data_IF_875907720674
#
_entry.id   IF_875907720674
#
_cell.length_a   1.000
_cell.length_b   1.000
_cell.length_c   1.000
_cell.angle_alpha   90.00
_cell.angle_beta   90.00
_cell.angle_gamma   90.00
#
_symmetry.space_group_name_H-M   'P 1'
#
loop_
_entity.id
_entity.type
_entity.pdbx_description
1 polymer ?
#
# COMPACT_ATOMS: atom_id res chain seq x y z
N UNK A 1 -29.69 15.13 7.22
CA UNK A 1 -28.76 13.99 8.34
C UNK A 1 -28.68 13.07 7.40
N UNK A 2 -27.26 12.50 6.70
CA UNK A 2 -26.70 11.39 6.22
C UNK A 2 -26.49 10.39 7.16
N UNK A 3 -27.03 9.26 7.79
CA UNK A 3 -26.92 8.42 8.19
C UNK A 3 -25.56 7.82 7.69
N UNK A 4 -24.66 8.25 8.63
CA UNK A 4 -22.90 7.49 8.53
C UNK A 4 -22.69 5.88 8.57
N UNK A 5 -23.05 5.20 7.89
CA UNK A 5 -22.50 3.72 8.02
C UNK A 5 -21.54 4.07 8.34
N UNK A 6 -21.84 2.75 9.78
CA UNK A 6 -20.28 2.49 10.39
C UNK A 6 -20.66 0.80 10.24
N UNK A 7 -19.04 0.29 10.28
CA UNK A 7 -19.13 -1.27 9.86
C UNK A 7 -19.26 -1.75 11.87
N UNK A 8 -19.78 -2.93 11.97
CA UNK A 8 -20.38 -3.13 13.23
C UNK A 8 -19.29 -4.63 13.24
N UNK A 9 -18.94 -5.14 14.89
CA UNK A 9 -18.09 -5.92 15.24
C UNK A 9 -16.42 -5.95 14.61
N UNK A 10 -15.60 -4.87 14.02
CA UNK A 10 -14.42 -4.67 13.32
C UNK A 10 -13.65 -4.51 14.54
N UNK A 11 -12.52 -5.68 14.75
CA UNK A 11 -11.53 -5.50 15.83
C UNK A 11 -10.44 -5.47 15.33
N UNK A 12 -10.43 -5.27 13.64
CA UNK A 12 -8.70 -5.46 13.43
C UNK A 12 -8.64 -4.34 12.23
N UNK A 13 -8.30 -3.29 12.02
CA UNK A 13 -7.55 -3.05 10.71
C UNK A 13 -6.31 -3.59 9.74
N UNK A 14 -6.51 -3.87 8.49
CA UNK A 14 -5.29 -4.24 7.94
C UNK A 14 -5.53 -2.94 6.73
N UNK A 15 -4.07 -3.11 6.42
CA UNK A 15 -3.72 -1.43 5.04
C UNK A 15 -3.03 -2.16 4.34
N UNK A 16 -2.94 -1.41 3.15
CA UNK A 16 -1.81 -1.79 2.21
C UNK A 16 -0.70 -0.86 2.62
N UNK A 17 0.32 -0.80 2.20
CA UNK A 17 1.47 0.31 2.74
C UNK A 17 1.50 0.89 1.61
N UNK A 18 2.13 0.79 0.11
CA UNK A 18 2.65 2.29 -0.49
C UNK A 18 1.65 2.86 -1.19
N UNK A 19 1.20 3.97 -0.59
CA UNK A 19 0.24 5.10 -1.30
C UNK A 19 -1.06 4.83 -0.41
N UNK A 20 -1.51 3.89 0.79
CA UNK A 20 -2.25 4.11 1.83
C UNK A 20 -2.10 4.46 3.11
N UNK A 21 -0.27 3.98 4.11
CA UNK A 21 -0.26 4.09 4.87
C UNK A 21 1.46 5.00 4.61
N UNK A 22 2.30 4.93 3.97
CA UNK A 22 3.13 6.10 3.18
C UNK A 22 3.36 6.21 1.65
N UNK A 23 4.16 7.56 1.63
CA UNK A 23 4.46 8.10 0.61
C UNK A 23 5.70 7.46 0.24
N UNK A 24 6.37 6.75 -0.80
CA UNK A 24 7.13 5.95 -0.95
C UNK A 24 7.59 6.26 -2.50
N UNK A 25 6.73 7.05 -3.29
CA UNK A 25 6.35 7.29 -4.86
C UNK A 25 8.00 8.38 -4.63
N UNK A 26 8.50 9.48 -3.96
CA UNK A 26 9.75 9.88 -3.96
C UNK A 26 11.31 9.14 -3.94
N UNK A 27 11.07 7.63 -3.27
CA UNK A 27 12.21 7.26 -3.40
C UNK A 27 12.29 5.92 -4.76
N UNK A 28 11.40 5.56 -4.57
CA UNK A 28 10.95 4.51 -5.90
C UNK A 28 11.21 5.66 -7.29
N UNK A 29 10.72 7.08 -7.72
CA UNK A 29 10.86 7.63 -8.46
C UNK A 29 12.23 8.22 -9.03
N UNK A 30 13.30 8.17 -7.60
CA UNK A 30 14.33 8.47 -7.39
C UNK A 30 15.44 7.35 -7.74
N UNK A 31 14.88 6.18 -7.36
CA UNK A 31 15.99 5.11 -7.62
C UNK A 31 15.74 4.63 -9.53
N UNK A 32 14.64 4.86 -9.95
CA UNK A 32 14.52 4.72 -11.31
C UNK A 32 14.99 6.00 -12.37
N UNK A 33 15.06 7.28 -11.69
CA UNK A 33 15.45 8.27 -12.29
C UNK A 33 16.88 8.22 -12.52
N UNK A 34 17.46 7.63 -10.95
CA UNK A 34 18.63 7.77 -11.41
C UNK A 34 19.50 6.62 -12.37
N UNK A 35 18.57 5.34 -12.54
CA UNK A 35 19.54 4.71 -13.74
C UNK A 35 19.19 5.25 -15.15
N UNK A 36 18.16 6.19 -15.30
CA UNK A 36 18.26 7.43 -16.57
C UNK A 36 19.80 8.68 -16.57
N UNK A 37 19.75 9.15 -15.95
CA UNK A 37 20.88 9.54 -15.04
C UNK A 37 22.24 9.03 -15.43
N UNK A 38 22.40 7.97 -14.92
CA UNK A 38 23.61 6.67 -14.72
C UNK A 38 23.91 6.71 -16.72
N UNK A 39 23.02 7.07 -17.39
CA UNK A 39 22.81 6.77 -18.82
C UNK A 39 22.57 7.93 -19.84
N UNK A 40 22.79 8.88 -19.24
CA UNK A 40 23.27 10.08 -19.84
C UNK A 40 21.32 10.58 -20.61
N UNK A 41 20.59 9.93 -19.99
CA UNK A 41 19.17 10.48 -19.87
C UNK A 41 19.15 11.51 -19.58
N UNK A 42 18.31 12.43 -19.43
CA UNK A 42 17.32 13.19 -19.13
C UNK A 42 16.49 12.97 -17.71
N UNK A 43 16.76 13.91 -16.61
CA UNK A 43 15.65 13.14 -15.41
C UNK A 43 14.44 13.76 -16.33
N UNK A 44 13.42 12.97 -15.29
CA UNK A 44 12.15 13.16 -15.11
C UNK A 44 11.47 13.35 -13.66
N UNK A 45 10.32 14.49 -13.79
CA UNK A 45 10.06 15.18 -12.56
C UNK A 45 9.04 13.92 -11.94
N UNK A 46 9.30 13.49 -10.46
CA UNK A 46 8.81 12.98 -9.54
C UNK A 46 7.30 13.10 -10.01
N UNK A 47 6.22 13.86 -10.56
CA UNK A 47 4.76 13.65 -10.87
C UNK A 47 4.78 12.75 -12.43
N UNK A 48 5.73 12.43 -12.96
CA UNK A 48 5.81 11.43 -13.91
C UNK A 48 6.16 9.86 -13.54
N UNK A 49 6.66 9.88 -12.43
CA UNK A 49 6.71 8.31 -11.59
C UNK A 49 5.43 7.73 -10.43
N UNK A 50 5.08 9.10 -9.85
CA UNK A 50 4.13 8.75 -8.87
C UNK A 50 2.70 8.32 -9.11
N UNK A 51 1.98 8.42 -10.26
CA UNK A 51 0.84 7.54 -10.46
C UNK A 51 1.24 5.58 -11.06
N UNK A 52 2.33 5.64 -10.97
CA UNK A 52 3.09 4.43 -11.92
C UNK A 52 3.68 3.55 -10.09
N UNK A 53 3.69 4.55 -8.68
CA UNK A 53 4.42 3.68 -7.72
C UNK A 53 3.94 2.63 -7.07
N UNK A 54 2.29 2.46 -7.47
CA UNK A 54 1.66 1.65 -6.93
C UNK A 54 2.09 -0.09 -7.68
N UNK A 55 2.31 0.48 -8.99
CA UNK A 55 2.68 -0.81 -9.99
C UNK A 55 4.56 -1.30 -9.57
N UNK A 56 5.58 -0.36 -8.81
CA UNK A 56 6.08 -1.23 -7.94
C UNK A 56 7.25 -1.13 -9.66
N UNK A 57 8.60 -1.99 -9.48
CA UNK A 57 9.25 -2.12 -10.82
C UNK A 57 8.50 -2.10 -11.90
N UNK A 58 7.77 -2.76 -12.27
CA UNK A 58 7.05 -2.58 -13.77
C UNK A 58 7.04 -1.36 -13.88
N UNK A 59 6.33 -0.57 -13.39
CA UNK A 59 5.56 0.68 -13.51
C UNK A 59 7.08 1.75 -13.58
N UNK A 60 7.61 1.76 -12.87
CA UNK A 60 9.26 2.27 -12.22
C UNK A 60 9.86 2.66 -14.08
N UNK A 61 9.93 1.41 -14.62
CA UNK A 61 10.94 0.84 -15.50
C UNK A 61 9.93 1.54 -16.61
N UNK A 62 8.83 1.47 -16.97
CA UNK A 62 7.59 1.48 -17.98
C UNK A 62 7.82 3.18 -17.94
N UNK A 63 8.13 4.00 -16.98
CA UNK A 63 7.87 5.31 -17.07
C UNK A 63 9.55 5.64 -17.19
N UNK A 64 10.38 4.98 -16.86
CA UNK A 64 11.69 5.74 -16.96
C UNK A 64 12.63 5.13 -18.17
N UNK A 65 11.88 3.96 -18.79
CA UNK A 65 12.80 3.46 -20.02
C UNK A 65 11.34 2.89 -21.65
N UNK A 66 10.38 3.28 -21.00
CA UNK A 66 9.62 2.79 -21.86
C UNK A 66 9.32 1.44 -22.26
N UNK A 67 9.85 0.36 -21.02
CA UNK A 67 9.79 -1.39 -21.38
C UNK A 67 9.41 -1.68 -20.64
N UNK A 68 8.46 -3.03 -21.37
CA UNK A 68 7.82 -3.96 -20.33
C UNK A 68 8.30 -4.84 -19.93
N UNK A 69 7.43 -5.85 -19.46
CA UNK A 69 7.74 -7.34 -18.63
C UNK A 69 8.52 -8.35 -19.51
N UNK A 70 7.80 -8.26 -20.51
CA UNK A 70 8.17 -8.75 -21.89
C UNK A 70 9.85 -8.36 -22.47
N UNK A 71 10.40 -7.80 -22.21
CA UNK A 71 11.23 -6.81 -22.99
C UNK A 71 12.53 -7.73 -22.73
N UNK A 72 13.57 -8.16 -23.06
CA UNK A 72 14.31 -9.04 -22.69
C UNK A 72 15.48 -8.46 -21.67
N UNK A 73 16.04 -7.32 -21.58
CA UNK A 73 16.46 -6.26 -20.72
C UNK A 73 15.68 -5.91 -19.34
N UNK A 74 14.59 -6.54 -19.34
CA UNK A 74 13.60 -5.93 -18.15
C UNK A 74 14.11 -6.93 -16.99
N UNK A 75 14.80 -8.16 -16.87
CA UNK A 75 15.08 -8.43 -15.40
C UNK A 75 16.10 -8.02 -15.29
N UNK A 76 16.88 -7.14 -15.65
CA UNK A 76 18.13 -6.94 -15.61
C UNK A 76 18.17 -4.98 -15.06
N UNK A 77 17.23 -4.66 -15.68
CA UNK A 77 16.87 -3.53 -15.46
C UNK A 77 16.21 -3.32 -13.82
N UNK A 78 15.30 -4.44 -13.75
CA UNK A 78 14.66 -4.77 -12.43
C UNK A 78 15.90 -4.57 -11.14
N UNK A 79 16.35 -5.30 -11.48
CA UNK A 79 17.46 -5.75 -10.24
C UNK A 79 18.01 -4.59 -9.75
N UNK A 80 18.64 -3.49 -10.92
CA UNK A 80 19.31 -2.43 -11.12
C UNK A 80 18.12 -1.41 -10.73
N UNK A 81 17.08 -1.41 -10.49
CA UNK A 81 16.13 -0.24 -10.07
C UNK A 81 16.04 -0.90 -8.31
N UNK A 82 16.07 -2.57 -8.35
CA UNK A 82 15.85 -2.53 -6.85
C UNK A 82 17.01 -2.58 -5.92
N UNK A 83 18.47 -2.69 -6.45
CA UNK A 83 19.33 -1.94 -5.74
C UNK A 83 19.60 -1.08 -5.57
N UNK A 84 19.21 0.12 -6.78
CA UNK A 84 19.45 1.69 -6.50
C UNK A 84 18.13 2.19 -5.07
N UNK A 85 17.04 1.38 -5.24
CA UNK A 85 16.08 1.16 -4.49
C UNK A 85 16.42 0.71 -3.44
N UNK A 86 17.03 0.21 -2.71
CA UNK A 86 17.65 -0.41 -1.34
C UNK A 86 18.53 0.25 -0.16
N UNK A 87 19.45 1.30 -1.76
CA UNK A 87 20.10 2.27 -0.54
C UNK A 87 19.34 3.58 -0.56
N UNK A 88 18.45 3.94 -0.65
CA UNK A 88 17.73 5.45 -0.22
C UNK A 88 16.03 4.29 0.23
N UNK A 89 16.49 3.60 0.96
CA UNK A 89 14.37 3.10 1.03
C UNK A 89 13.51 3.64 2.04
N UNK A 90 14.16 4.64 2.99
CA UNK A 90 13.68 5.59 3.26
C UNK A 90 14.31 6.93 3.44
N UNK A 91 14.67 7.31 2.66
CA UNK A 91 15.37 8.73 2.78
C UNK A 91 14.53 9.67 2.36
N UNK A 92 13.52 9.68 1.80
CA UNK A 92 12.49 10.80 1.50
C UNK A 92 10.88 10.09 1.59
N UNK A 93 11.09 8.60 1.99
CA UNK A 93 9.47 8.05 2.00
C UNK A 93 9.02 8.59 3.80
N UNK A 94 7.61 8.91 3.73
CA UNK A 94 6.90 9.77 5.24
C UNK A 94 5.40 9.03 4.90
N UNK A 95 5.13 8.73 5.94
CA UNK A 95 3.73 8.56 6.06
C UNK A 95 2.69 9.70 5.56
N UNK A 96 2.04 9.54 4.89
CA UNK A 96 0.83 10.53 4.79
C UNK A 96 0.24 11.02 5.55
N UNK A 97 -0.03 12.41 6.01
CA UNK A 97 -0.54 13.60 6.87
C UNK A 97 -2.19 12.69 6.98
N UNK A 98 -1.79 12.89 8.87
CA UNK A 98 -2.86 11.71 9.66
C UNK A 98 -2.99 10.16 10.06
N UNK A 99 -2.10 9.82 8.94
CA UNK A 99 -1.52 8.34 9.46
C UNK A 99 -1.03 7.94 10.85
N UNK A 100 -0.41 8.60 11.26
CA UNK A 100 0.10 8.21 12.84
C UNK A 100 -0.99 8.90 14.25
N UNK A 101 -1.75 9.69 13.27
CA UNK A 101 -2.85 10.24 13.98
C UNK A 101 -4.08 9.03 14.54
N UNK A 102 -4.37 8.39 13.16
CA UNK A 102 -5.59 7.26 12.61
C UNK A 102 -4.76 6.01 13.30
N UNK A 103 -3.25 5.80 13.23
CA UNK A 103 -3.03 4.66 13.87
C UNK A 103 -3.18 4.57 15.22
N UNK A 104 -2.71 5.89 16.29
CA UNK A 104 -2.42 6.21 17.34
C UNK A 104 -4.17 6.19 18.01
N UNK A 105 -5.13 6.76 17.27
CA UNK A 105 -6.82 6.32 17.42
C UNK A 105 -7.13 4.86 17.72
N UNK A 106 -7.00 4.43 16.22
CA UNK A 106 -7.03 3.02 16.44
C UNK A 106 -6.14 2.16 17.71
N UNK A 107 -5.47 2.31 17.97
CA UNK A 107 -4.70 1.19 18.81
C UNK A 107 -4.98 2.04 20.16
N UNK A 108 -5.46 3.09 20.38
CA UNK A 108 -6.46 3.84 21.80
C UNK A 108 -7.71 3.29 21.82
N UNK A 109 -8.19 2.99 21.00
CA UNK A 109 -9.45 1.92 20.88
C UNK A 109 -9.34 0.64 21.01
N UNK A 110 -8.36 0.27 20.88
CA UNK A 110 -8.27 -1.38 21.56
C UNK A 110 -8.06 -2.61 20.20
N UNK A 111 -8.14 -1.49 18.80
CA UNK A 111 -8.44 -2.38 17.98
C UNK A 111 -6.99 -2.76 17.68
N UNK A 112 -6.59 -4.06 16.95
CA UNK A 112 -5.54 -4.46 16.58
C UNK A 112 -5.35 -3.50 14.97
N UNK A 113 -4.02 -3.60 14.43
CA UNK A 113 -3.45 -3.34 13.36
C UNK A 113 -2.72 -4.22 12.32
N UNK A 114 -2.15 -4.09 11.03
CA UNK A 114 -1.71 -4.63 10.79
C UNK A 114 -1.00 -4.10 8.84
N UNK A 115 -0.12 -4.43 8.50
CA UNK A 115 -0.17 -4.24 7.17
C UNK A 115 -0.14 -5.67 6.26
N UNK A 116 -0.72 -5.55 4.75
CA UNK A 116 -0.62 -6.33 3.90
C UNK A 116 -0.55 -5.76 2.57
N UNK A 117 0.48 -5.90 1.88
CA UNK A 117 1.64 -5.39 0.72
C UNK A 117 1.89 -6.49 -0.20
N UNK A 118 1.83 -5.79 -1.49
CA UNK A 118 2.35 -6.26 -2.71
C UNK A 118 3.89 -6.59 -2.59
N UNK A 119 4.63 -5.40 -2.01
CA UNK A 119 5.94 -4.95 -1.83
C UNK A 119 6.62 -6.41 -0.94
N UNK A 120 7.61 -6.84 -1.90
CA UNK A 120 8.16 -8.15 -1.36
C UNK A 120 8.76 -7.64 0.31
N UNK A 121 9.31 -8.93 1.04
CA UNK A 121 9.98 -8.75 2.40
C UNK A 121 11.03 -8.23 2.02
N UNK A 122 11.85 -7.95 0.83
CA UNK A 122 13.32 -7.57 1.00
C UNK A 122 13.37 -5.94 1.43
N UNK A 123 11.88 -5.41 1.02
CA UNK A 123 11.66 -3.64 1.03
C UNK A 123 10.64 -3.65 2.20
N UNK A 124 9.71 -4.46 2.46
CA UNK A 124 9.07 -4.18 3.54
C UNK A 124 9.75 -4.59 4.83
N UNK A 125 10.45 -5.02 5.39
CA UNK A 125 10.82 -5.22 6.57
C UNK A 125 11.67 -4.20 6.92
N UNK A 126 12.93 -3.77 6.33
CA UNK A 126 13.58 -3.25 6.67
C UNK A 126 12.92 -1.69 6.80
N UNK A 127 11.99 -1.50 5.79
CA UNK A 127 11.17 -0.32 5.74
C UNK A 127 10.33 -0.11 6.86
N UNK A 128 9.63 -1.02 7.35
CA UNK A 128 8.54 -0.80 8.46
C UNK A 128 9.30 -0.99 9.58
N UNK A 129 10.51 -1.66 9.89
CA UNK A 129 11.95 -1.83 11.26
C UNK A 129 12.31 -0.09 11.05
N UNK A 130 12.47 0.55 10.07
CA UNK A 130 13.09 2.11 10.32
C UNK A 130 12.11 2.98 10.42
N UNK A 131 10.57 2.63 10.43
CA UNK A 131 9.95 4.08 10.52
C UNK A 131 9.47 3.58 12.23
N UNK A 132 9.12 4.56 12.73
CA UNK A 132 8.45 4.33 14.06
C UNK A 132 6.86 4.21 14.16
N UNK A 133 6.30 4.16 13.15
CA UNK A 133 5.10 4.34 12.28
C UNK A 133 4.65 2.75 13.14
N UNK A 134 5.36 1.70 12.48
CA UNK A 134 5.02 0.24 12.70
C UNK A 134 4.98 -0.40 13.64
N UNK A 135 6.04 0.19 14.86
CA UNK A 135 6.04 -0.20 16.09
C UNK A 135 5.18 -1.46 16.62
N UNK A 136 3.72 -0.46 16.54
CA UNK A 136 2.00 -0.87 16.88
C UNK A 136 1.75 -2.31 16.18
N UNK A 137 2.25 -2.31 14.62
CA UNK A 137 1.41 -3.42 13.77
C UNK A 137 2.22 -4.45 14.70
N UNK A 138 0.54 -5.69 14.61
CA UNK A 138 0.44 -6.96 14.70
C UNK A 138 0.64 -7.88 14.32
N UNK A 139 0.99 -6.81 12.96
CA UNK A 139 1.24 -8.51 11.76
C UNK A 139 1.72 -7.26 10.43
N UNK A 140 2.82 -7.69 9.44
CA UNK A 140 2.80 -7.54 8.46
C UNK A 140 3.22 -8.50 7.35
N UNK A 141 2.55 -8.87 6.30
CA UNK A 141 1.89 -9.57 5.28
C UNK A 141 3.21 -9.14 4.01
N UNK A 142 4.23 -9.37 3.52
CA UNK A 142 4.81 -9.25 2.62
C UNK A 142 3.65 -9.85 1.24
N UNK A 143 4.20 -8.97 0.12
CA UNK A 143 4.04 -9.45 -1.08
C UNK A 143 4.85 -11.15 -1.63
N UNK A 144 5.50 -11.80 -0.79
CA UNK A 144 6.44 -13.39 -1.30
C UNK A 144 5.88 -13.78 0.48
N UNK A 145 4.85 -13.20 1.30
CA UNK A 145 4.71 -14.44 2.58
C UNK A 145 4.21 -15.25 2.02
N UNK A 146 2.79 -15.12 0.93
CA UNK A 146 2.26 -16.15 0.71
C UNK A 146 2.10 -16.61 -0.70
N UNK A 147 2.24 -17.68 -0.87
CA UNK A 147 2.58 -18.23 -2.90
C UNK A 147 1.36 -16.94 -3.76
N UNK A 148 0.37 -16.32 -3.07
CA UNK A 148 -0.40 -15.82 -4.17
C UNK A 148 -0.17 -14.01 -3.73
N UNK A 149 0.16 -12.91 -4.17
CA UNK A 149 -0.09 -11.77 -4.11
C UNK A 149 -1.37 -10.82 -4.23
N UNK A 150 -2.14 -9.83 -3.97
CA UNK A 150 -3.00 -9.04 -4.16
C UNK A 150 -3.34 -9.06 -6.11
N UNK A 151 -4.20 -9.56 -6.24
CA UNK A 151 -5.48 -9.57 -5.61
C UNK A 151 -6.08 -11.09 -5.31
N UNK A 152 -4.92 -11.61 -5.07
CA UNK A 152 -5.52 -13.00 -4.35
C UNK A 152 -6.29 -12.53 -3.12
N UNK A 153 -7.32 -13.50 -2.31
CA UNK A 153 -7.52 -13.37 -0.77
C UNK A 153 -6.30 -13.91 0.09
N UNK A 154 -5.46 -14.84 -0.62
CA UNK A 154 -4.47 -15.02 0.38
C UNK A 154 -3.66 -14.45 1.39
N UNK A 155 -3.24 -13.04 1.32
CA UNK A 155 -2.41 -12.23 2.21
C UNK A 155 -3.30 -11.98 3.47
N UNK A 156 -4.49 -11.61 2.92
CA UNK A 156 -5.32 -10.98 3.87
C UNK A 156 -6.14 -12.00 5.11
N UNK A 157 -6.18 -13.58 4.20
CA UNK A 157 -6.54 -14.40 4.86
C UNK A 157 -5.29 -14.95 6.11
N UNK A 158 -4.04 -14.81 5.53
CA UNK A 158 -2.72 -14.94 6.39
C UNK A 158 -2.75 -13.94 7.41
N UNK A 159 -3.31 -12.93 7.17
CA UNK A 159 -3.11 -11.91 8.24
C UNK A 159 -4.28 -11.74 9.18
N UNK A 160 -5.33 -12.30 9.00
CA UNK A 160 -6.55 -12.73 10.05
C UNK A 160 -6.03 -13.74 10.84
N UNK A 161 -5.44 -14.90 10.16
CA UNK A 161 -5.20 -16.25 10.93
C UNK A 161 -3.45 -15.72 12.09
N UNK A 162 -3.07 -14.53 11.26
CA UNK A 162 -1.87 -14.21 12.95
C UNK A 162 -2.53 -13.22 13.59
N UNK A 163 -3.57 -12.89 13.31
CA UNK A 163 -4.05 -12.14 14.70
C UNK A 163 -4.78 -13.00 14.81
N UNK A 164 -5.45 -14.39 14.67
CA UNK A 164 -6.35 -15.04 15.38
C UNK A 164 -7.47 -14.40 15.60
N UNK A 165 -7.92 -14.17 14.12
CA UNK A 165 -9.17 -13.66 13.73
C UNK A 165 -9.90 -13.98 12.41
N UNK A 166 -11.45 -13.60 12.43
CA UNK A 166 -12.56 -14.68 11.73
C UNK A 166 -12.40 -13.02 10.57
N UNK A 167 -12.30 -13.45 9.31
CA UNK A 167 -12.25 -12.15 8.12
C UNK A 167 -12.65 -11.15 8.59
N UNK A 168 -14.00 -11.64 8.18
CA UNK A 168 -15.58 -10.58 8.95
C UNK A 168 -15.12 -9.57 9.67
N UNK A 169 -14.14 -9.68 11.31
CA UNK A 169 -14.00 -8.58 11.51
C UNK A 169 -12.34 -7.93 11.29
N UNK A 170 -11.89 -8.37 10.49
CA UNK A 170 -11.31 -7.69 9.88
C UNK A 170 -11.54 -6.50 8.35
N UNK A 171 -11.44 -5.08 8.58
CA UNK A 171 -11.41 -4.24 7.90
C UNK A 171 -10.29 -4.04 6.92
N UNK A 172 -10.41 -4.22 5.60
CA UNK A 172 -9.07 -3.94 4.80
C UNK A 172 -9.11 -2.38 4.31
N UNK A 173 -7.99 -1.63 3.87
CA UNK A 173 -7.85 -0.06 3.43
C UNK A 173 -6.71 -0.54 2.68
N UNK A 174 -7.28 0.05 1.50
CA UNK A 174 -5.83 -0.03 0.06
C UNK A 174 -6.03 1.47 -0.80
N UNK A 175 -5.20 1.52 -1.93
CA UNK A 175 -5.54 2.54 -2.97
C UNK A 175 -5.38 2.18 -4.26
N UNK A 176 -5.38 0.60 -4.28
CA UNK A 176 -5.67 0.01 -5.65
C UNK A 176 -6.37 -0.99 -5.80
N UNK A 177 -7.45 -1.06 -7.09
CA UNK A 177 -8.56 -1.83 -7.32
C UNK A 177 -7.94 -3.34 -6.61
N UNK A 178 -7.01 -3.87 -6.85
CA UNK A 178 -6.39 -4.82 -6.56
C UNK A 178 -6.75 -5.04 -5.17
N UNK A 179 -6.51 -4.27 -4.19
CA UNK A 179 -6.95 -4.27 -2.96
C UNK A 179 -8.21 -4.72 -2.38
N UNK A 180 -9.21 -3.91 -2.97
CA UNK A 180 -10.61 -4.27 -2.83
C UNK A 180 -11.38 -5.54 -3.81
N UNK A 181 -10.89 -6.03 -4.47
CA UNK A 181 -11.02 -7.04 -4.65
C UNK A 181 -10.21 -8.35 -4.21
N UNK A 182 -9.16 -8.13 -3.61
CA UNK A 182 -8.69 -9.28 -2.56
C UNK A 182 -9.43 -9.06 -1.06
N UNK A 183 -9.51 -7.91 -0.47
CA UNK A 183 -10.64 -7.84 0.61
C UNK A 183 -11.65 -8.07 0.05
N UNK A 184 -12.84 -8.60 -0.20
CA UNK A 184 -13.96 -8.83 -0.68
C UNK A 184 -13.73 -10.21 -1.03
N UNK A 185 -13.01 -10.69 -1.57
CA UNK A 185 -12.51 -12.19 -1.91
C UNK A 185 -12.36 -12.93 -0.55
N UNK A 186 -11.49 -12.08 0.31
CA UNK A 186 -11.33 -12.95 1.60
C UNK A 186 -12.82 -12.82 2.65
N UNK A 187 -13.73 -11.76 2.44
CA UNK A 187 -15.28 -11.88 2.72
C UNK A 187 -14.68 -10.71 4.21
N UNK A 188 -13.56 -9.70 3.48
CA UNK A 188 -13.72 -8.91 5.06
C UNK A 188 -14.29 -7.39 3.97
N UNK A 189 -14.91 -6.42 4.90
CA UNK A 189 -15.22 -4.92 5.13
C UNK A 189 -14.19 -4.20 4.09
N UNK A 190 -14.32 -3.54 2.98
CA UNK A 190 -13.10 -2.92 2.18
C UNK A 190 -13.90 -1.27 2.39
N UNK A 191 -12.69 -0.75 2.34
CA UNK A 191 -12.26 0.92 2.30
C UNK A 191 -11.53 1.56 1.13
N UNK A 192 -11.93 1.79 0.10
CA UNK A 192 -10.79 2.40 -0.45
C UNK A 192 -9.98 4.10 -0.16
N UNK A 193 -8.88 3.80 -0.33
CA UNK A 193 -8.26 5.21 0.29
C UNK A 193 -7.83 6.29 -1.75
N UNK A 194 -9.11 7.28 -1.47
CA UNK A 194 -8.77 7.43 -2.86
C UNK A 194 -8.06 8.76 -2.56
N UNK A 195 -6.80 8.72 -1.49
CA UNK A 195 -5.88 9.74 -1.71
C UNK A 195 -4.37 9.23 -1.92
N UNK A 196 -4.48 7.98 -2.54
CA UNK A 196 -2.96 7.17 -2.42
C UNK A 196 -2.30 7.36 -4.17
N UNK A 197 -2.27 6.35 -5.06
CA UNK A 197 -1.39 6.78 -5.94
C UNK A 197 -2.81 6.14 -6.70
N UNK A 198 -3.21 7.14 -6.76
CA UNK A 198 -4.79 7.10 -8.14
C UNK A 198 -3.73 7.60 -9.70
N UNK A 199 -4.26 6.85 -10.30
CA UNK A 199 -3.86 7.11 -12.18
C UNK A 199 -4.60 8.61 -12.19
N UNK A 200 -4.37 9.19 -13.26
CA UNK A 200 -5.31 10.70 -13.76
C UNK A 200 -6.43 10.03 -14.16
N UNK A 201 -7.24 8.93 -14.30
CA UNK A 201 -8.40 8.80 -14.93
C UNK A 201 -9.36 7.77 -13.80
N UNK A 202 -8.58 7.03 -12.57
CA UNK A 202 -9.10 6.15 -11.61
C UNK A 202 -10.36 6.67 -11.03
N UNK A 203 -11.41 5.98 -11.52
CA UNK A 203 -12.73 6.27 -10.88
C UNK A 203 -12.71 4.73 -9.32
N UNK A 204 -12.30 5.03 -8.55
CA UNK A 204 -12.65 4.92 -7.47
C UNK A 204 -14.11 3.76 -6.99
N UNK A 205 -14.89 4.09 -7.56
CA UNK A 205 -16.18 3.85 -7.01
C UNK A 205 -16.85 3.23 -8.03
N UNK A 206 -16.20 2.48 -9.10
CA UNK A 206 -15.67 1.36 -9.81
C UNK A 206 -15.40 0.63 -9.19
N UNK A 207 -14.42 0.39 -8.48
CA UNK A 207 -14.13 -0.86 -7.73
C UNK A 207 -15.09 -1.48 -6.75
N UNK A 208 -16.34 -0.88 -6.34
CA UNK A 208 -17.03 -1.32 -5.79
C UNK A 208 -16.85 -1.56 -3.88
N UNK A 209 -15.58 -1.04 -3.48
CA UNK A 209 -15.53 -1.03 -2.32
C UNK A 209 -16.87 -0.37 -1.29
N UNK A 210 -16.86 -1.16 -0.25
CA UNK A 210 -17.76 -0.52 0.76
C UNK A 210 -18.15 0.97 1.24
N UNK A 211 -17.10 1.61 1.38
CA UNK A 211 -16.59 3.37 1.49
C UNK A 211 -15.50 3.73 0.81
N UNK A 212 -15.57 5.01 0.65
CA UNK A 212 -14.13 5.64 0.15
C UNK A 212 -13.96 6.56 1.13
N UNK A 213 -12.41 6.80 1.45
CA UNK A 213 -11.89 7.79 1.68
C UNK A 213 -11.33 8.77 1.42
N UNK A 214 -11.30 9.95 1.42
CA UNK A 214 -10.10 11.21 0.56
C UNK A 214 -9.09 11.54 1.61
N UNK A 215 -9.29 11.08 2.68
CA UNK A 215 -7.99 11.03 3.78
C UNK A 215 -8.23 10.38 4.77
N UNK A 216 -6.96 9.96 5.57
CA UNK A 216 -6.28 8.69 6.32
C UNK A 216 -7.56 8.98 7.34
N UNK A 217 -7.50 10.19 8.49
CA UNK A 217 -8.51 10.29 9.44
C UNK A 217 -10.27 10.07 8.75
N UNK A 218 -10.21 10.33 7.74
CA UNK A 218 -11.80 9.90 7.90
C UNK A 218 -12.47 8.51 7.89
N UNK A 219 -11.62 7.61 8.11
CA UNK A 219 -11.53 6.10 8.41
C UNK A 219 -12.40 5.94 9.62
N UNK A 220 -12.04 6.95 10.96
CA UNK A 220 -12.52 7.06 11.74
C UNK A 220 -14.37 6.97 11.96
N UNK A 221 -14.54 7.34 10.95
CA UNK A 221 -16.17 7.87 10.88
C UNK A 221 -16.98 6.51 10.39
N UNK A 222 -15.95 5.20 9.96
CA UNK A 222 -16.66 3.88 9.63
C UNK A 222 -16.58 3.42 10.67
N UNK A 223 -15.65 3.41 11.46
CA UNK A 223 -15.62 2.67 13.17
C UNK A 223 -16.55 2.92 14.13
N UNK A 224 -16.85 1.78 14.73
CA UNK A 224 -17.19 2.00 16.44
C UNK A 224 -16.07 2.45 16.99
N UNK A 225 -16.30 3.75 17.59
CA UNK A 225 -14.94 3.93 18.40
C UNK A 225 -15.45 3.45 20.07
N UNK A 226 -15.02 3.19 21.16
CA UNK A 226 -15.56 3.22 22.27
C UNK A 226 -15.75 4.72 22.90
#
# INVERSE_FOLDING_TARGET
MTSTFVFKDIDAVLFDLDGTLIDSAPDLGAAADKMRIDRGMASLPLADYRPMAGAGARGMIAVAFGLTPEHPRFEALKEEFFSNYEERLTAMTYAFDGVAELIASIVGAGLKWGVVTNKSARFTLPLTQAMPLFETAYVIVSGDTTPHAKPHPAPLLEAARQLEMVPQRCMYVGDDERDIVAGRAAGMPTVAAAYGYLGVSVDTAAWKADAIITAPGLLLNFLRMP
#
